data_IF_332324731444
#
_entry.id   IF_332324731444
#
_cell.length_a   1.000
_cell.length_b   1.000
_cell.length_c   1.000
_cell.angle_alpha   90.00
_cell.angle_beta   90.00
_cell.angle_gamma   90.00
#
_symmetry.space_group_name_H-M   'P 1'
#
loop_
_entity.id
_entity.type
_entity.pdbx_description
1 polymer ?
#
# COMPACT_ATOMS: atom_id res chain seq x y z
N UNK A 1 -18.68 -15.95 -18.81
CA UNK A 1 -19.84 -15.55 -17.43
C UNK A 1 -18.67 -14.38 -16.81
N UNK A 2 -19.27 -13.64 -16.40
CA UNK A 2 -18.58 -12.27 -15.84
C UNK A 2 -17.92 -11.42 -16.89
N UNK A 3 -18.48 -10.75 -17.32
CA UNK A 3 -18.20 -9.15 -18.23
C UNK A 3 -18.97 -8.24 -17.73
N UNK A 4 -18.48 -7.34 -17.26
CA UNK A 4 -19.31 -6.12 -17.06
C UNK A 4 -20.25 -5.51 -16.34
N UNK A 5 -19.89 -5.64 -15.15
CA UNK A 5 -20.73 -4.71 -13.83
C UNK A 5 -19.65 -3.58 -13.35
N UNK A 6 -19.33 -2.54 -14.08
CA UNK A 6 -18.80 -1.16 -14.02
C UNK A 6 -19.27 0.00 -14.59
N UNK A 7 -20.39 0.21 -14.44
CA UNK A 7 -21.17 1.31 -14.76
C UNK A 7 -21.91 1.82 -13.82
N UNK A 8 -21.57 2.29 -12.90
CA UNK A 8 -21.47 3.09 -11.42
C UNK A 8 -21.05 3.87 -10.20
N UNK A 9 -20.55 4.91 -11.38
CA UNK A 9 -19.17 5.60 -10.82
C UNK A 9 -19.60 6.89 -11.57
N UNK A 10 -21.14 6.94 -12.08
CA UNK A 10 -21.45 8.71 -12.65
C UNK A 10 -21.86 9.33 -11.81
N UNK A 11 -21.14 10.37 -11.12
CA UNK A 11 -21.39 11.71 -9.89
C UNK A 11 -22.53 11.59 -9.22
N UNK A 12 -21.92 10.92 -8.20
CA UNK A 12 -22.30 11.48 -6.86
C UNK A 12 -21.53 12.73 -6.58
N UNK A 13 -22.65 13.92 -6.69
CA UNK A 13 -21.98 15.37 -6.66
C UNK A 13 -21.19 15.23 -5.12
N UNK A 14 -19.76 16.41 -4.65
CA UNK A 14 -19.47 16.78 -3.46
C UNK A 14 -20.71 16.31 -2.17
N UNK A 15 -20.94 14.96 -1.52
CA UNK A 15 -21.90 14.76 -0.86
C UNK A 15 -22.28 15.95 0.14
N UNK A 16 -21.28 17.08 0.20
CA UNK A 16 -21.15 18.75 1.19
C UNK A 16 -20.60 19.53 -0.31
N UNK A 17 -21.62 20.19 -0.98
CA UNK A 17 -21.57 20.97 -1.36
C UNK A 17 -20.80 22.20 -1.19
N UNK A 18 -20.53 22.60 -0.16
CA UNK A 18 -20.48 23.66 0.90
C UNK A 18 -19.19 24.18 1.22
N UNK A 19 -18.92 25.08 0.22
CA UNK A 19 -17.39 25.88 0.19
C UNK A 19 -17.30 27.29 0.88
N UNK A 20 -18.19 27.79 1.46
CA UNK A 20 -18.53 28.98 1.95
C UNK A 20 -19.71 28.72 3.07
N UNK A 21 -19.62 29.57 3.98
CA UNK A 21 -20.86 30.08 4.82
C UNK A 21 -22.19 30.24 4.21
N UNK A 22 -21.82 31.20 2.88
CA UNK A 22 -23.24 31.41 2.34
C UNK A 22 -23.90 30.51 1.42
N UNK A 23 -23.04 29.67 1.10
CA UNK A 23 -23.58 28.22 0.23
C UNK A 23 -24.52 27.33 1.19
N UNK A 24 -23.98 27.37 2.80
CA UNK A 24 -24.69 26.80 3.47
C UNK A 24 -25.86 27.22 4.04
N UNK A 25 -25.88 28.32 3.93
CA UNK A 25 -27.09 29.70 4.63
C UNK A 25 -28.04 29.26 3.21
N UNK A 26 -27.57 29.65 2.45
CA UNK A 26 -28.55 29.48 1.10
C UNK A 26 -29.28 28.07 0.84
N UNK A 27 -28.52 26.83 0.82
CA UNK A 27 -28.96 25.89 0.95
C UNK A 27 -30.03 25.69 1.94
N UNK A 28 -29.94 26.16 3.20
CA UNK A 28 -30.82 26.42 4.80
C UNK A 28 -32.31 26.99 4.31
N UNK A 29 -32.13 28.13 3.61
CA UNK A 29 -32.88 29.45 3.71
C UNK A 29 -34.25 29.22 2.82
N UNK A 30 -33.24 28.59 1.33
CA UNK A 30 -34.23 27.87 0.21
C UNK A 30 -35.33 26.60 0.18
N UNK A 31 -35.18 26.14 1.52
CA UNK A 31 -35.80 25.29 2.13
C UNK A 31 -37.27 25.53 2.43
N UNK A 32 -37.65 27.16 3.08
CA UNK A 32 -38.61 28.28 3.69
C UNK A 32 -39.58 28.79 2.98
N UNK A 33 -39.74 28.60 0.88
CA UNK A 33 -40.49 28.80 0.41
C UNK A 33 -41.55 28.22 -0.15
N UNK A 34 -42.60 28.27 1.19
CA UNK A 34 -43.89 27.37 1.08
C UNK A 34 -44.31 28.05 1.04
N UNK A 35 -45.08 28.73 -0.29
CA UNK A 35 -46.06 29.50 -0.34
C UNK A 35 -47.39 28.79 0.16
N UNK A 36 -48.52 29.43 0.73
CA UNK A 36 -49.73 29.87 1.60
C UNK A 36 -50.46 30.59 1.00
N UNK A 37 -50.52 30.94 -0.11
CA UNK A 37 -51.69 31.94 -0.04
C UNK A 37 -53.08 31.30 0.14
N UNK A 38 -53.54 31.77 1.54
CA UNK A 38 -54.94 31.71 2.04
C UNK A 38 -55.49 33.04 2.66
N UNK A 39 -56.71 33.57 2.12
CA UNK A 39 -57.61 33.98 1.89
C UNK A 39 -58.04 35.21 3.57
N UNK A 40 -58.21 36.66 2.87
CA UNK A 40 -58.46 37.56 3.33
C UNK A 40 -60.03 37.68 4.42
N UNK A 41 -59.96 37.57 5.43
CA UNK A 41 -60.50 38.29 6.79
C UNK A 41 -60.05 39.23 7.39
N UNK A 42 -61.08 40.74 7.87
CA UNK A 42 -60.62 41.85 8.12
C UNK A 42 -59.26 41.75 9.52
N UNK A 43 -58.41 41.70 9.84
CA UNK A 43 -57.84 42.25 11.08
C UNK A 43 -56.49 42.66 10.38
N UNK A 44 -56.61 43.87 10.35
CA UNK A 44 -55.24 45.48 9.96
C UNK A 44 -54.26 44.75 11.18
N UNK A 45 -54.17 44.87 12.40
CA UNK A 45 -53.24 44.66 13.67
C UNK A 45 -53.41 43.24 13.47
N UNK A 46 -53.92 41.94 13.70
CA UNK A 46 -53.34 40.73 13.47
C UNK A 46 -52.49 40.05 12.07
N UNK A 47 -52.74 41.01 10.81
CA UNK A 47 -51.68 41.04 9.86
C UNK A 47 -50.55 41.52 10.31
N UNK A 48 -50.53 42.90 10.83
CA UNK A 48 -49.26 43.88 11.38
C UNK A 48 -48.74 43.11 12.56
N UNK A 49 -49.57 42.49 13.41
CA UNK A 49 -48.76 41.56 14.30
C UNK A 49 -48.09 39.89 13.63
N UNK A 50 -48.43 39.50 12.38
CA UNK A 50 -48.23 38.10 11.90
C UNK A 50 -47.09 38.86 11.27
N UNK A 51 -47.30 39.94 10.68
CA UNK A 51 -46.12 40.56 10.15
C UNK A 51 -44.82 40.60 10.72
N UNK A 52 -45.29 41.13 12.01
CA UNK A 52 -44.27 41.62 12.87
C UNK A 52 -43.71 39.94 13.57
N UNK A 53 -44.03 39.11 13.61
CA UNK A 53 -43.62 38.13 14.24
C UNK A 53 -42.89 36.87 13.14
N UNK A 54 -43.42 37.64 11.81
CA UNK A 54 -42.50 36.64 11.07
C UNK A 54 -40.95 37.36 10.53
N UNK A 55 -41.18 38.37 11.02
CA UNK A 55 -40.39 39.38 10.47
C UNK A 55 -38.84 38.79 11.68
N UNK A 56 -39.43 38.71 13.01
CA UNK A 56 -38.61 38.31 13.89
C UNK A 56 -37.94 36.76 14.07
N UNK A 57 -39.02 35.69 13.25
CA UNK A 57 -39.15 34.84 13.35
C UNK A 57 -38.03 34.77 12.49
N UNK A 58 -37.99 35.03 11.14
CA UNK A 58 -37.44 35.05 9.52
C UNK A 58 -35.74 35.11 10.32
N UNK A 59 -36.00 36.63 11.00
CA UNK A 59 -33.98 36.97 11.37
C UNK A 59 -33.65 36.03 12.39
N UNK A 60 -34.13 35.71 13.42
CA UNK A 60 -34.25 34.40 14.22
C UNK A 60 -33.28 32.91 13.40
N UNK A 61 -34.19 32.48 12.34
CA UNK A 61 -33.78 31.51 11.53
C UNK A 61 -32.77 32.02 10.86
N UNK A 62 -32.47 32.93 10.89
CA UNK A 62 -31.52 33.70 9.97
C UNK A 62 -30.18 33.50 10.89
N UNK A 63 -30.22 34.30 12.37
CA UNK A 63 -29.19 34.26 13.16
C UNK A 63 -29.15 32.86 13.54
N UNK A 64 -29.96 31.90 13.88
CA UNK A 64 -29.11 30.34 13.95
C UNK A 64 -28.89 29.28 13.01
N UNK A 65 -29.40 29.80 10.98
CA UNK A 65 -28.62 29.11 9.98
C UNK A 65 -27.31 29.85 10.01
N UNK A 66 -26.92 31.00 10.43
CA UNK A 66 -25.28 31.90 10.18
C UNK A 66 -24.78 30.88 10.92
N UNK A 67 -25.26 30.51 12.27
CA UNK A 67 -24.65 29.92 13.83
C UNK A 67 -24.57 28.41 13.35
N UNK A 68 -24.77 28.19 12.74
CA UNK A 68 -24.49 26.63 12.15
C UNK A 68 -23.76 26.68 11.24
N UNK A 69 -24.38 27.65 10.20
CA UNK A 69 -23.11 27.76 9.25
C UNK A 69 -21.37 28.00 9.57
N UNK A 70 -21.30 28.74 10.47
CA UNK A 70 -20.09 29.23 11.58
C UNK A 70 -19.24 28.00 11.81
N UNK A 71 -20.29 27.10 12.26
CA UNK A 71 -19.83 25.78 13.18
C UNK A 71 -19.55 24.44 11.87
N UNK A 72 -20.42 24.41 11.21
CA UNK A 72 -20.42 23.23 10.34
C UNK A 72 -19.38 23.02 8.80
N UNK A 73 -19.23 24.64 8.38
CA UNK A 73 -18.26 24.71 7.33
C UNK A 73 -16.91 24.53 7.46
N UNK A 74 -16.30 24.84 8.58
CA UNK A 74 -15.32 24.49 8.97
C UNK A 74 -14.79 23.27 9.02
N UNK A 75 -15.88 22.44 9.90
CA UNK A 75 -15.44 20.96 10.20
C UNK A 75 -15.92 20.09 8.80
N UNK A 76 -16.63 20.69 7.95
CA UNK A 76 -16.46 19.50 6.61
C UNK A 76 -15.71 20.13 5.96
N UNK A 77 -14.74 21.16 5.36
CA UNK A 77 -13.57 22.11 4.85
C UNK A 77 -12.38 20.92 5.62
N UNK A 78 -12.53 20.94 7.06
CA UNK A 78 -11.06 20.15 7.73
C UNK A 78 -11.66 18.31 7.33
N UNK A 79 -12.66 18.28 7.15
CA UNK A 79 -12.90 16.66 6.67
C UNK A 79 -12.54 16.54 5.46
N UNK A 80 -12.88 17.40 4.27
CA UNK A 80 -12.27 17.54 3.23
C UNK A 80 -10.74 17.40 2.98
N UNK A 81 -9.95 18.24 3.50
CA UNK A 81 -8.72 18.55 3.66
C UNK A 81 -7.70 17.17 4.06
N UNK A 82 -8.29 16.49 5.35
CA UNK A 82 -8.09 15.32 5.69
C UNK A 82 -7.95 14.02 4.92
N UNK A 83 -9.07 14.18 4.12
CA UNK A 83 -9.44 13.19 2.79
C UNK A 83 -8.23 13.30 1.38
N UNK A 84 -8.09 14.73 1.14
CA UNK A 84 -6.88 15.01 0.14
C UNK A 84 -6.00 14.50 0.75
N UNK A 85 -5.54 14.80 1.75
CA UNK A 85 -4.17 14.64 2.79
C UNK A 85 -4.10 12.84 2.36
N UNK A 86 -5.05 12.30 2.80
CA UNK A 86 -5.09 10.40 2.78
C UNK A 86 -4.67 10.20 1.11
N UNK A 87 -5.65 10.82 0.37
CA UNK A 87 -5.32 10.63 -0.95
C UNK A 87 -4.13 11.06 -1.69
N UNK A 88 -3.36 12.09 -1.20
CA UNK A 88 -2.15 12.18 -1.95
C UNK A 88 -0.83 11.61 -1.12
N UNK A 89 -1.29 11.43 0.15
CA UNK A 89 0.35 11.01 0.88
C UNK A 89 -0.11 9.26 0.78
N UNK A 90 -0.70 9.18 1.34
CA UNK A 90 -1.27 7.46 1.36
C UNK A 90 -0.48 6.30 0.14
N UNK A 91 -1.16 6.77 -1.26
CA UNK A 91 -0.42 6.35 -2.13
C UNK A 91 1.07 6.50 -2.92
N UNK A 92 2.01 7.42 -2.38
CA UNK A 92 3.17 7.76 -2.46
C UNK A 92 4.22 7.27 -1.32
N UNK A 93 4.07 6.76 0.05
CA UNK A 93 4.78 6.46 0.37
C UNK A 93 4.22 4.43 0.62
N UNK A 94 3.46 4.31 0.75
CA UNK A 94 3.03 3.35 -0.02
C UNK A 94 3.91 2.63 -1.22
N UNK A 95 3.73 3.25 -2.48
CA UNK A 95 4.20 3.39 -3.37
C UNK A 95 5.93 3.06 -3.34
N UNK A 96 6.34 4.07 -2.54
CA UNK A 96 8.27 4.07 -1.95
C UNK A 96 8.38 2.81 -1.24
N UNK A 97 7.71 2.40 -0.65
CA UNK A 97 7.61 0.85 0.19
C UNK A 97 7.80 -0.41 -0.74
N UNK A 98 6.67 -0.42 -2.02
CA UNK A 98 6.85 -1.40 -2.67
C UNK A 98 7.82 -1.12 -3.76
N UNK A 99 8.80 -0.52 -3.86
CA UNK A 99 9.45 -0.43 -5.06
C UNK A 99 11.11 -0.89 -3.86
N UNK A 100 10.96 -0.38 -2.96
CA UNK A 100 12.26 -0.61 -1.85
C UNK A 100 12.42 -1.99 -1.62
N UNK A 101 10.70 -2.73 -1.74
CA UNK A 101 10.76 -4.48 -1.02
C UNK A 101 10.89 -5.02 -2.49
N UNK A 102 10.71 -4.70 -4.03
CA UNK A 102 10.88 -5.17 -5.31
C UNK A 102 12.43 -5.38 -5.29
N UNK A 103 13.25 -4.10 -4.67
CA UNK A 103 14.92 -3.90 -5.09
C UNK A 103 15.64 -4.44 -4.06
N UNK A 104 14.96 -4.78 -2.77
CA UNK A 104 15.40 -5.99 -1.50
C UNK A 104 15.34 -7.54 -2.78
N UNK A 105 14.12 -7.58 -2.64
CA UNK A 105 14.20 -8.86 -3.42
C UNK A 105 15.02 -9.43 -4.56
N UNK A 106 15.26 -8.28 -5.74
CA UNK A 106 16.23 -8.24 -6.51
C UNK A 106 17.56 -8.44 -6.49
N UNK A 107 17.81 -7.77 -5.08
CA UNK A 107 19.26 -7.74 -4.49
C UNK A 107 19.46 -9.26 -3.77
N UNK A 108 18.30 -9.47 -3.15
CA UNK A 108 18.43 -11.11 -2.85
C UNK A 108 18.49 -12.50 -3.42
N UNK A 109 18.17 -11.87 -4.56
CA UNK A 109 17.47 -12.78 -5.36
C UNK A 109 19.23 -13.46 -6.37
N UNK A 110 19.95 -12.11 -6.89
CA UNK A 110 20.99 -11.65 -7.32
C UNK A 110 22.19 -12.99 -6.12
N UNK A 111 22.06 -12.44 -4.89
CA UNK A 111 23.39 -13.40 -3.82
C UNK A 111 23.14 -14.38 -4.47
N UNK A 112 22.17 -15.07 -3.83
CA UNK A 112 21.54 -16.11 -3.72
C UNK A 112 21.73 -16.89 -4.78
N UNK A 113 21.67 -16.31 -6.25
CA UNK A 113 22.34 -16.68 -7.78
C UNK A 113 24.00 -17.26 -7.83
N UNK A 114 24.46 -15.80 -6.91
CA UNK A 114 25.97 -16.12 -7.05
C UNK A 114 26.56 -17.53 -6.01
N UNK A 115 25.90 -17.30 -4.71
CA UNK A 115 26.25 -17.92 -3.61
C UNK A 115 26.05 -19.42 -4.10
N UNK A 116 24.68 -19.94 -5.11
CA UNK A 116 24.81 -21.19 -5.37
C UNK A 116 25.97 -21.28 -6.33
N UNK A 117 26.03 -20.75 -7.47
CA UNK A 117 26.80 -20.63 -8.52
C UNK A 117 28.43 -21.19 -7.89
N UNK A 118 28.91 -20.00 -6.62
CA UNK A 118 29.90 -20.98 -6.01
C UNK A 118 29.97 -21.84 -5.74
N UNK A 119 28.96 -22.53 -4.90
CA UNK A 119 28.77 -23.21 -4.07
C UNK A 119 29.21 -24.60 -4.99
N UNK A 120 28.74 -24.53 -6.46
CA UNK A 120 28.72 -25.50 -7.63
C UNK A 120 29.81 -25.58 -7.67
N UNK A 121 30.70 -24.47 -8.53
CA UNK A 121 32.34 -24.34 -8.09
C UNK A 121 33.25 -25.04 -7.50
N UNK A 122 33.03 -24.97 -6.34
CA UNK A 122 33.51 -25.41 -5.12
C UNK A 122 33.04 -26.65 -4.91
N UNK A 123 32.16 -27.40 -5.09
CA UNK A 123 31.44 -28.64 -5.43
C UNK A 123 32.27 -29.52 -6.55
N UNK A 124 32.12 -29.27 -7.60
CA UNK A 124 33.21 -29.76 -8.77
C UNK A 124 34.93 -29.70 -8.47
N UNK A 125 34.47 -28.45 -8.06
CA UNK A 125 36.74 -28.77 -7.68
C UNK A 125 37.14 -29.72 -6.21
N UNK A 126 36.44 -29.70 -5.59
CA UNK A 126 36.16 -30.92 -4.29
C UNK A 126 36.08 -32.10 -5.13
N UNK A 127 35.36 -32.41 -6.01
CA UNK A 127 34.69 -33.89 -6.38
C UNK A 127 36.68 -34.14 -6.90
N UNK A 128 36.56 -33.10 -8.40
CA UNK A 128 38.03 -33.42 -9.20
C UNK A 128 39.19 -33.71 -7.94
N UNK A 129 39.27 -33.26 -7.01
CA UNK A 129 40.59 -33.02 -6.29
C UNK A 129 40.22 -34.40 -5.57
N UNK A 130 39.13 -35.38 -4.99
CA UNK A 130 38.80 -36.31 -4.50
C UNK A 130 39.16 -37.14 -5.24
N UNK A 131 39.07 -36.93 -6.83
CA UNK A 131 39.31 -38.16 -8.13
C UNK A 131 40.81 -38.01 -7.83
N UNK A 132 41.42 -37.33 -7.60
CA UNK A 132 42.96 -37.15 -8.10
C UNK A 132 43.69 -37.87 -6.70
N UNK A 133 43.32 -37.34 -5.51
CA UNK A 133 43.63 -38.49 -4.50
C UNK A 133 43.37 -39.52 -4.36
N UNK A 134 42.47 -40.09 -4.86
CA UNK A 134 42.26 -41.61 -5.41
C UNK A 134 43.16 -42.19 -6.37
N UNK A 135 43.50 -41.55 -7.43
CA UNK A 135 44.66 -41.94 -8.18
C UNK A 135 46.16 -41.92 -7.53
N UNK A 136 46.55 -40.79 -6.52
CA UNK A 136 47.74 -40.44 -6.02
C UNK A 136 47.57 -41.83 -5.24
N UNK A 137 47.04 -42.08 -4.49
CA UNK A 137 46.53 -43.02 -3.87
C UNK A 137 46.67 -44.57 -4.05
N UNK A 138 46.15 -45.02 -5.27
CA UNK A 138 46.51 -45.83 -6.12
C UNK A 138 47.63 -46.25 -6.18
N UNK A 139 48.35 -45.36 -7.10
CA UNK A 139 49.56 -45.58 -7.61
C UNK A 139 50.70 -45.16 -6.52
N UNK A 140 50.77 -44.82 -4.92
CA UNK A 140 51.14 -44.93 -4.36
C UNK A 140 51.70 -46.88 -3.57
N UNK A 141 50.02 -46.94 -3.63
CA UNK A 141 49.74 -48.60 -3.30
C UNK A 141 50.66 -49.64 -4.41
N UNK A 142 50.68 -49.12 -6.03
CA UNK A 142 50.96 -49.77 -6.91
C UNK A 142 52.70 -49.80 -6.69
N UNK A 143 53.46 -48.60 -6.19
CA UNK A 143 54.79 -49.09 -5.92
C UNK A 143 55.25 -49.12 -4.48
N UNK A 144 54.43 -49.75 -3.78
CA UNK A 144 54.75 -50.23 -2.55
C UNK A 144 54.54 -51.45 -3.17
N UNK A 145 53.41 -52.37 -3.56
CA UNK A 145 53.82 -54.01 -4.30
C UNK A 145 54.73 -54.35 -4.61
N UNK A 146 55.25 -53.18 -5.83
CA UNK A 146 56.33 -53.27 -6.66
C UNK A 146 57.89 -53.29 -5.87
N UNK A 147 57.82 -52.18 -4.61
CA UNK A 147 58.97 -52.54 -4.18
C UNK A 147 58.99 -53.83 -2.98
N UNK A 148 57.76 -54.08 -2.58
CA UNK A 148 57.49 -55.85 -2.18
C UNK A 148 58.00 -56.74 -2.82
N UNK A 149 57.68 -56.23 -3.88
CA UNK A 149 57.69 -57.08 -4.87
C UNK A 149 59.80 -57.33 -5.50
N UNK A 150 60.54 -56.33 -5.69
CA UNK A 150 61.64 -56.10 -5.63
C UNK A 150 62.26 -56.64 -4.83
N UNK A 151 62.09 -56.66 -3.45
CA UNK A 151 63.03 -56.72 -2.33
C UNK A 151 62.60 -58.27 -1.96
N UNK A 152 61.68 -59.15 -2.09
CA UNK A 152 61.14 -60.54 -1.76
C UNK A 152 62.36 -61.46 -3.06
N UNK A 153 62.47 -60.84 -4.15
CA UNK A 153 63.41 -61.01 -5.72
C UNK A 153 64.69 -60.86 -4.97
N UNK A 154 65.12 -60.32 -4.04
CA UNK A 154 66.52 -59.61 -3.66
C UNK A 154 66.88 -60.73 -2.48
N UNK A 155 65.85 -61.27 -1.93
CA UNK A 155 66.26 -61.60 -0.62
C UNK A 155 66.23 -63.53 -1.27
N UNK A 156 65.19 -63.58 -2.12
CA UNK A 156 66.37 -65.28 -3.09
C UNK A 156 66.96 -65.31 -3.76
N UNK A 157 67.61 -63.95 -4.35
CA UNK A 157 68.72 -63.98 -5.32
C UNK A 157 69.83 -64.06 -3.51
N UNK A 158 69.76 -63.17 -2.45
CA UNK A 158 71.28 -63.39 -1.72
C UNK A 158 71.70 -64.72 -0.35
N UNK A 159 70.19 -65.53 -1.20
CA UNK A 159 70.28 -67.29 -0.64
C UNK A 159 69.59 -67.08 0.73
N UNK A 160 68.89 -66.05 1.32
CA UNK A 160 68.52 -65.61 2.39
C UNK A 160 66.69 -66.00 2.68
N UNK A 161 66.51 -66.84 2.00
CA UNK A 161 64.74 -68.08 2.03
C UNK A 161 65.42 -69.58 1.67
#
# INVERSE_FOLDING_TARGET
DRGEDDEDEEHAGPAFPWEDEKTLVSDLMDEYDDGGDDEQYSDEQLTSLADSIEDSLMLHSKELSEDAAETLVPAVNRVKQAHQALKVNADYTFGAGVLEFDEACKTMEAVTLNEFDELKELYRDTRLRIVDLFKELQEAYTRRDQLWLDLDKALDEAGMM
#
